data_IF_436731470953
#
_entry.id   IF_436731470953
#
_cell.length_a   1.000
_cell.length_b   1.000
_cell.length_c   1.000
_cell.angle_alpha   90.00
_cell.angle_beta   90.00
_cell.angle_gamma   90.00
#
_symmetry.space_group_name_H-M   'P 1'
#
loop_
_entity.id
_entity.type
_entity.pdbx_description
1 polymer ?
#
# COMPACT_ATOMS: atom_id res chain seq x y z
N UNK A 1 15.10 27.21 31.01
CA UNK A 1 13.97 27.38 31.40
C UNK A 1 13.27 25.86 30.58
N UNK A 2 12.68 25.11 31.34
CA UNK A 2 12.08 23.42 31.37
C UNK A 2 10.58 23.82 31.44
N UNK A 3 10.23 23.51 30.02
CA UNK A 3 8.10 23.06 30.05
C UNK A 3 8.62 21.51 30.03
N UNK A 4 9.08 21.12 31.12
CA UNK A 4 8.38 19.86 31.31
C UNK A 4 6.97 20.40 31.91
N UNK A 5 5.74 20.44 31.09
CA UNK A 5 4.59 20.13 31.16
C UNK A 5 3.61 19.55 29.91
N UNK A 6 3.04 18.36 29.85
CA UNK A 6 2.19 17.69 29.55
C UNK A 6 2.16 16.38 30.07
N UNK A 7 1.40 16.70 30.88
CA UNK A 7 1.21 15.53 32.19
C UNK A 7 0.29 14.33 31.22
N UNK A 8 0.28 12.98 30.94
CA UNK A 8 -0.18 11.93 31.35
C UNK A 8 -1.92 12.18 30.69
N UNK A 9 -1.71 11.07 29.32
CA UNK A 9 -2.76 10.46 29.10
C UNK A 9 -2.18 9.42 29.78
N UNK A 10 -3.14 9.18 31.13
CA UNK A 10 -3.30 7.99 31.78
C UNK A 10 -4.30 6.81 31.11
N UNK A 11 -3.98 5.74 29.83
CA UNK A 11 -4.94 4.93 28.62
C UNK A 11 -3.48 4.34 28.15
N UNK A 12 -3.61 3.25 28.03
CA UNK A 12 -3.23 2.55 26.79
C UNK A 12 -3.26 3.35 25.76
N UNK A 13 -2.72 4.23 25.09
CA UNK A 13 -2.45 4.83 23.88
C UNK A 13 -1.93 3.58 22.86
N UNK A 14 -2.94 3.02 22.30
CA UNK A 14 -2.12 1.99 21.12
C UNK A 14 -1.12 2.69 20.16
N UNK A 15 -0.13 2.30 20.40
CA UNK A 15 0.97 2.47 19.38
C UNK A 15 0.53 3.05 17.89
N UNK A 16 0.76 3.58 17.36
CA UNK A 16 0.21 4.14 15.72
C UNK A 16 0.87 2.82 14.69
N UNK A 17 -0.27 2.28 14.10
CA UNK A 17 0.23 1.33 13.08
C UNK A 17 0.93 1.47 12.07
N UNK A 18 1.94 1.02 11.71
CA UNK A 18 2.64 1.68 10.21
C UNK A 18 1.71 0.87 9.04
N UNK A 19 1.52 2.24 8.08
CA UNK A 19 0.60 1.95 6.61
C UNK A 19 1.33 2.58 5.89
N UNK A 20 0.87 1.75 4.28
CA UNK A 20 1.21 2.66 3.19
C UNK A 20 0.23 3.12 2.45
N UNK A 21 0.30 4.03 1.61
CA UNK A 21 -0.20 4.89 0.84
C UNK A 21 -0.60 5.16 -0.28
N UNK A 22 -1.11 4.56 -1.67
CA UNK A 22 -0.61 5.20 -3.06
C UNK A 22 -1.45 5.99 -3.50
N UNK A 23 -0.87 7.10 -4.20
CA UNK A 23 -1.34 7.74 -4.99
C UNK A 23 -1.28 7.66 -6.66
N UNK A 24 -1.63 6.87 -7.43
CA UNK A 24 -2.00 6.73 -8.67
C UNK A 24 -2.66 7.57 -9.78
N UNK A 25 -1.61 8.37 -10.84
CA UNK A 25 -1.63 9.31 -11.68
C UNK A 25 -1.83 8.99 -12.67
N UNK A 26 -2.58 9.71 -13.49
CA UNK A 26 -2.27 9.55 -14.89
C UNK A 26 -2.54 11.09 -15.60
N UNK A 27 -1.61 11.30 -17.16
CA UNK A 27 -2.11 12.31 -17.71
C UNK A 27 -3.48 12.68 -18.21
N UNK A 28 -3.76 13.56 -18.18
CA UNK A 28 -4.63 14.30 -19.01
C UNK A 28 -5.16 15.21 -19.25
N UNK A 29 -5.97 15.90 -20.44
CA UNK A 29 -6.01 17.05 -21.00
C UNK A 29 -6.25 18.30 -19.94
N UNK A 30 -6.49 18.02 -18.94
CA UNK A 30 -6.67 18.85 -18.02
C UNK A 30 -6.26 19.13 -17.09
N UNK A 31 -4.99 18.20 -16.78
CA UNK A 31 -4.00 18.09 -16.01
C UNK A 31 -3.86 16.96 -16.01
N UNK A 32 -3.23 16.70 -14.37
CA UNK A 32 -3.15 15.09 -14.13
C UNK A 32 -4.27 14.55 -12.92
N UNK A 33 -4.86 13.72 -13.30
CA UNK A 33 -5.68 12.92 -12.75
C UNK A 33 -5.72 11.78 -11.63
N UNK A 34 -5.58 11.53 -10.81
CA UNK A 34 -5.86 10.74 -9.40
C UNK A 34 -6.43 9.64 -9.20
N UNK A 35 -6.17 8.56 -9.12
CA UNK A 35 -7.24 7.10 -8.32
C UNK A 35 -7.98 7.49 -6.88
N UNK A 36 -8.63 7.42 -6.66
CA UNK A 36 -9.71 7.58 -5.42
C UNK A 36 -10.35 6.53 -4.98
N UNK A 37 -10.23 5.77 -4.05
CA UNK A 37 -11.35 4.71 -3.64
C UNK A 37 -12.32 6.06 -2.70
N UNK A 38 -13.61 5.02 -2.86
CA UNK A 38 -15.20 4.96 -1.82
C UNK A 38 -14.79 4.56 -0.81
N UNK A 39 -14.52 5.06 0.26
CA UNK A 39 -14.99 3.85 1.73
C UNK A 39 -15.99 3.90 1.88
N UNK A 40 -17.16 3.24 2.25
CA UNK A 40 -18.12 2.78 2.65
C UNK A 40 -18.47 3.15 4.53
N UNK A 41 -18.65 3.90 4.34
CA UNK A 41 -19.11 4.02 5.89
C UNK A 41 -19.28 3.42 7.32
N UNK A 42 -18.73 2.12 7.25
CA UNK A 42 -18.86 0.97 8.34
C UNK A 42 -17.94 1.86 9.46
N UNK A 43 -16.91 2.77 8.90
CA UNK A 43 -16.27 3.74 10.10
C UNK A 43 -16.82 5.11 10.31
N UNK A 44 -16.39 5.80 12.18
CA UNK A 44 -17.71 6.17 12.42
C UNK A 44 -17.53 7.67 11.44
N UNK A 45 -17.03 8.14 10.51
CA UNK A 45 -16.48 9.12 9.63
C UNK A 45 -17.29 9.32 8.84
N UNK A 46 -18.62 8.96 8.21
CA UNK A 46 -19.07 9.20 6.91
C UNK A 46 -18.52 8.26 5.67
N UNK A 47 -19.01 8.58 4.20
CA UNK A 47 -18.17 8.00 3.10
C UNK A 47 -17.37 9.32 2.74
N UNK A 48 -15.85 9.04 2.60
CA UNK A 48 -14.63 9.36 2.61
C UNK A 48 -14.35 9.10 0.90
N UNK A 49 -13.79 10.07 0.37
CA UNK A 49 -12.82 9.66 -0.74
C UNK A 49 -11.50 9.82 -0.07
N UNK A 50 -10.62 8.33 -0.40
CA UNK A 50 -9.49 8.39 0.16
C UNK A 50 -8.72 7.53 -1.01
N UNK A 51 -6.90 8.06 -0.73
CA UNK A 51 -5.81 7.17 -2.05
C UNK A 51 -6.44 5.75 -1.49
N UNK A 52 -5.69 4.90 -2.32
CA UNK A 52 -5.81 3.28 -1.74
C UNK A 52 -4.72 3.57 -0.54
N UNK A 53 -4.80 2.54 0.37
CA UNK A 53 -3.88 1.98 1.11
C UNK A 53 -4.48 1.52 2.32
N UNK A 54 -3.74 0.91 3.47
CA UNK A 54 -3.85 0.37 4.63
C UNK A 54 -2.81 0.24 5.38
N UNK A 55 -2.90 -0.80 6.33
CA UNK A 55 -1.71 -1.36 7.69
C UNK A 55 -0.84 -1.99 6.93
N UNK A 56 0.54 -1.84 7.29
CA UNK A 56 1.28 -3.00 6.84
C UNK A 56 1.05 -3.91 7.63
N UNK A 57 1.68 -5.39 6.77
CA UNK A 57 1.12 -6.99 7.55
C UNK A 57 2.49 -7.28 7.00
N UNK A 58 2.80 -8.80 7.85
CA UNK A 58 4.12 -9.72 7.54
C UNK A 58 3.74 -9.96 6.39
N UNK A 59 2.98 -10.21 5.64
CA UNK A 59 3.23 -10.85 4.15
C UNK A 59 3.83 -10.01 3.04
N UNK A 60 3.69 -8.42 3.44
CA UNK A 60 4.27 -7.40 2.94
C UNK A 60 6.11 -7.71 3.22
N UNK A 61 6.69 -7.98 3.86
CA UNK A 61 7.63 -8.25 3.89
C UNK A 61 8.69 -10.03 3.19
N UNK A 62 7.57 -10.87 2.80
CA UNK A 62 7.39 -12.09 2.19
C UNK A 62 7.87 -12.01 0.73
N UNK A 63 7.52 -10.52 0.01
CA UNK A 63 7.70 -10.44 -1.54
C UNK A 63 9.04 -10.00 -1.90
N UNK A 64 10.48 -9.31 -0.73
CA UNK A 64 11.32 -8.49 -1.36
C UNK A 64 12.48 -9.32 -2.38
N UNK A 65 12.54 -10.10 -2.42
CA UNK A 65 12.98 -11.32 -3.63
C UNK A 65 12.54 -11.27 -5.17
N UNK A 66 11.20 -10.65 -5.11
CA UNK A 66 10.37 -10.18 -6.11
C UNK A 66 10.36 -8.85 -6.86
N UNK A 67 11.18 -8.36 -5.92
CA UNK A 67 11.11 -6.74 -5.68
C UNK A 67 12.51 -6.61 -6.79
N UNK A 68 12.74 -5.99 -8.44
CA UNK A 68 13.53 -5.77 -9.05
C UNK A 68 14.07 -4.30 -9.72
N UNK A 69 13.05 -3.76 -9.25
CA UNK A 69 13.24 -2.28 -9.52
C UNK A 69 13.51 -0.77 -8.17
N UNK A 70 13.58 -1.47 -7.58
CA UNK A 70 14.06 -0.95 -6.07
C UNK A 70 15.05 -2.16 -5.25
N UNK A 71 16.14 -1.41 -4.45
CA UNK A 71 16.34 -2.20 -3.35
C UNK A 71 16.16 -1.37 -2.09
N UNK A 72 16.22 -2.32 -0.66
CA UNK A 72 16.11 -1.96 0.44
C UNK A 72 16.64 -0.98 1.09
N UNK A 73 17.97 -0.36 0.53
CA UNK A 73 19.01 0.49 0.87
C UNK A 73 18.13 2.21 0.47
N UNK A 74 17.50 1.98 -1.23
CA UNK A 74 16.81 2.98 -2.26
C UNK A 74 15.42 3.29 -1.54
N UNK A 75 14.79 2.52 -0.78
CA UNK A 75 13.53 2.33 -0.57
C UNK A 75 13.51 3.04 1.40
N UNK A 76 14.17 2.42 1.56
CA UNK A 76 14.21 3.34 3.08
C UNK A 76 15.43 5.01 2.82
N UNK A 77 16.01 4.98 2.15
CA UNK A 77 15.92 6.28 1.65
C UNK A 77 15.21 6.92 0.92
N UNK A 78 14.22 6.76 0.28
CA UNK A 78 13.04 7.52 -0.32
C UNK A 78 11.82 7.50 1.04
N UNK A 79 11.64 6.82 2.04
CA UNK A 79 10.65 6.91 2.61
C UNK A 79 11.49 7.17 3.86
N UNK A 80 12.29 7.48 4.32
CA UNK A 80 12.83 8.41 5.21
C UNK A 80 12.36 7.07 6.75
N UNK A 81 12.89 5.94 6.23
CA UNK A 81 12.84 5.33 7.60
C UNK A 81 14.29 4.57 7.39
N UNK A 82 14.28 3.46 8.79
CA UNK A 82 15.81 2.85 8.93
C UNK A 82 15.81 1.12 8.31
N UNK A 83 14.67 0.70 8.28
CA UNK A 83 14.21 -0.50 8.04
C UNK A 83 12.92 -0.67 7.27
N UNK A 84 12.60 -2.24 6.71
CA UNK A 84 11.71 -2.27 6.14
C UNK A 84 10.98 -1.04 4.95
N UNK A 85 12.05 -0.80 4.26
CA UNK A 85 11.65 0.14 2.80
C UNK A 85 10.80 -0.64 2.22
N UNK A 86 10.98 -1.88 1.44
CA UNK A 86 10.26 -2.75 0.64
C UNK A 86 9.12 -2.73 1.00
N UNK A 87 9.05 -3.14 2.33
CA UNK A 87 7.86 -3.30 2.85
C UNK A 87 6.72 -2.79 2.63
N UNK A 88 6.57 -1.24 2.82
CA UNK A 88 6.07 -0.49 2.73
C UNK A 88 5.51 -0.29 0.75
N UNK A 89 6.12 -0.49 0.09
CA UNK A 89 6.06 -0.44 -1.25
C UNK A 89 5.31 -1.56 -1.56
N UNK A 90 5.26 -2.96 -0.87
CA UNK A 90 4.73 -4.03 -1.06
C UNK A 90 3.40 -3.61 -0.22
N UNK A 91 3.26 -3.16 1.02
CA UNK A 91 1.73 -2.93 1.43
C UNK A 91 1.06 -2.17 0.35
N UNK A 92 1.33 -0.93 -0.01
CA UNK A 92 1.03 -0.22 -0.84
C UNK A 92 0.29 -0.67 -2.50
N UNK A 93 1.00 -1.38 -2.86
CA UNK A 93 0.83 -2.20 -4.10
C UNK A 93 -0.01 -3.12 -3.91
N UNK A 94 -0.18 -4.17 -3.03
CA UNK A 94 -0.83 -4.86 -2.05
C UNK A 94 -2.47 -4.69 -1.85
N UNK A 95 -2.79 -3.55 -1.08
CA UNK A 95 -3.67 -2.69 -0.58
C UNK A 95 -4.26 -1.88 -2.17
N UNK A 96 -3.63 -1.41 -2.91
CA UNK A 96 -4.14 -0.75 -4.35
C UNK A 96 -4.71 -2.02 -5.29
N UNK A 97 -3.78 -3.53 -4.86
CA UNK A 97 -4.69 -4.32 -5.82
C UNK A 97 -6.31 -4.84 -4.84
N UNK A 98 -6.24 -5.05 -3.89
CA UNK A 98 -6.77 -5.29 -2.92
C UNK A 98 -8.76 -4.46 -3.15
N UNK A 99 -8.13 -3.19 -3.00
CA UNK A 99 -9.17 -1.80 -3.27
C UNK A 99 -9.87 -1.56 -4.63
N UNK A 100 -9.02 -1.53 -5.72
CA UNK A 100 -9.06 -1.33 -6.72
C UNK A 100 -9.18 -2.48 -8.01
N UNK A 101 -8.26 -3.34 -7.82
CA UNK A 101 -7.61 -4.30 -8.98
C UNK A 101 -7.02 -3.72 -9.93
N UNK A 102 -6.05 -2.90 -9.48
CA UNK A 102 -4.78 -2.05 -9.93
C UNK A 102 -4.13 -2.64 -9.70
N UNK A 103 -2.81 -3.85 -10.45
CA UNK A 103 -1.36 -4.36 -9.52
C UNK A 103 -0.26 -3.29 -10.24
N UNK A 104 0.08 -3.14 -9.63
CA UNK A 104 1.73 -2.58 -10.20
C UNK A 104 2.85 -3.30 -10.14
N UNK A 105 2.71 -4.71 -11.06
CA UNK A 105 3.22 -5.53 -10.94
C UNK A 105 3.82 -5.57 -12.67
N UNK A 106 5.11 -6.81 -13.14
CA UNK A 106 5.15 -7.15 -14.36
C UNK A 106 5.43 -8.52 -14.16
N UNK A 107 5.39 -8.86 -15.06
CA UNK A 107 5.58 -10.55 -15.79
C UNK A 107 7.14 -10.64 -14.99
N UNK A 108 7.79 -11.53 -15.04
CA UNK A 108 9.24 -12.03 -15.18
C UNK A 108 9.62 -11.82 -16.33
N UNK A 109 10.67 -11.15 -16.86
CA UNK A 109 11.20 -10.74 -18.07
C UNK A 109 10.28 -9.73 -19.14
N UNK A 110 9.32 -9.46 -18.62
CA UNK A 110 8.69 -8.26 -19.20
C UNK A 110 9.54 -7.02 -19.23
N UNK A 111 9.49 -5.69 -19.61
CA UNK A 111 9.99 -4.33 -19.57
C UNK A 111 9.46 -3.75 -18.42
N UNK A 112 10.03 -2.52 -18.14
CA UNK A 112 8.74 -1.82 -17.28
C UNK A 112 7.84 -0.61 -17.27
N UNK A 113 7.57 -0.71 -19.07
CA UNK A 113 6.98 -0.21 -19.62
C UNK A 113 5.48 -0.36 -19.19
N UNK A 114 4.98 -2.16 -18.73
CA UNK A 114 4.04 -2.81 -19.17
C UNK A 114 3.52 -3.23 -17.21
N UNK A 115 3.81 -2.61 -16.68
CA UNK A 115 4.04 -2.50 -15.22
C UNK A 115 2.44 -2.01 -14.69
N UNK A 116 1.44 -1.87 -15.14
CA UNK A 116 0.53 -1.99 -15.18
C UNK A 116 -0.79 -2.82 -15.64
N UNK A 117 -0.85 -3.90 -14.61
CA UNK A 117 -1.80 -5.05 -15.47
C UNK A 117 -3.14 -4.61 -14.85
N UNK A 118 -4.10 -4.41 -15.73
CA UNK A 118 -5.82 -4.30 -15.55
C UNK A 118 -6.04 -5.55 -15.21
N UNK A 119 -6.35 -5.87 -14.12
CA UNK A 119 -6.39 -7.40 -13.57
C UNK A 119 -8.23 -7.72 -13.52
N UNK A 120 -8.88 -7.47 -14.10
CA UNK A 120 -10.45 -7.55 -14.06
C UNK A 120 -10.17 -8.97 -14.33
N UNK A 121 -9.63 -9.90 -14.68
CA UNK A 121 -9.16 -11.14 -14.85
C UNK A 121 -9.06 -11.57 -13.38
N UNK A 122 -8.32 -11.01 -11.98
CA UNK A 122 -8.30 -11.58 -11.27
C UNK A 122 -8.95 -11.18 -10.01
N UNK A 123 -10.62 -11.12 -10.24
CA UNK A 123 -11.60 -10.65 -9.42
C UNK A 123 -11.65 -11.63 -8.33
N UNK A 124 -11.31 -12.80 -8.05
CA UNK A 124 -11.36 -14.29 -7.42
C UNK A 124 -10.19 -14.07 -6.48
N UNK A 125 -9.29 -14.12 -7.48
CA UNK A 125 -8.07 -13.80 -6.43
C UNK A 125 -7.81 -12.63 -5.58
N UNK A 126 -7.94 -11.75 -6.10
CA UNK A 126 -8.34 -10.50 -5.15
C UNK A 126 -8.92 -10.49 -4.26
N UNK A 127 -10.20 -11.30 -3.83
CA UNK A 127 -10.96 -11.09 -3.22
C UNK A 127 -10.59 -12.86 -2.14
N UNK A 128 -9.72 -13.50 -2.58
CA UNK A 128 -8.76 -14.27 -1.24
C UNK A 128 -7.47 -13.76 -1.47
N UNK A 129 -6.94 -13.08 -1.90
CA UNK A 129 -5.90 -12.13 -1.27
C UNK A 129 -6.56 -11.26 -0.07
N UNK A 130 -7.67 -10.44 -0.54
CA UNK A 130 -7.78 -9.38 0.79
C UNK A 130 -8.62 -10.48 1.97
N UNK A 131 -9.26 -11.38 1.94
CA UNK A 131 -9.22 -12.15 2.68
C UNK A 131 -8.46 -13.17 3.42
N UNK A 132 -7.71 -13.18 3.36
CA UNK A 132 -6.37 -14.26 3.25
C UNK A 132 -6.82 -15.37 3.03
N UNK A 133 -7.33 -15.64 2.18
CA UNK A 133 -7.46 -16.82 1.98
C UNK A 133 -6.39 -17.71 0.46
N UNK A 134 -5.72 -16.38 -0.01
CA UNK A 134 -4.29 -16.56 -1.03
C UNK A 134 -3.39 -15.65 -0.65
N UNK A 135 -2.25 -16.02 0.03
CA UNK A 135 -1.29 -15.48 0.77
C UNK A 135 -1.02 -14.64 -0.85
N UNK A 136 -0.49 -13.14 -0.07
CA UNK A 136 0.21 -12.10 -1.40
C UNK A 136 1.30 -12.44 -2.02
N UNK A 137 2.47 -13.54 -1.59
CA UNK A 137 3.54 -13.92 -1.86
C UNK A 137 3.11 -15.35 -2.84
N UNK A 138 2.12 -16.30 -2.64
CA UNK A 138 1.41 -17.36 -3.49
C UNK A 138 0.89 -16.40 -4.80
N UNK A 139 0.43 -15.13 -4.97
CA UNK A 139 -0.31 -14.81 -6.24
C UNK A 139 0.50 -14.01 -6.93
N UNK A 140 1.78 -13.80 -6.31
CA UNK A 140 2.82 -13.18 -7.66
C UNK A 140 3.65 -14.37 -8.26
#
# INVERSE_FOLDING_TARGET
>A
MSLAARDAIDGDVPAPLRSATVAVLRDAAAGPEVLLVLRHSKASFGANYAFPGGVHEDVDAQVADLCDGCTEQLACAQLDVTTQGLEYYSAAIRELFEETGVLLARRRGTSVQSSLIDTNAYDMERDDVHSGALSWREFL
#
